data_IF_910959274338
#
_entry.id   IF_910959274338
#
_cell.length_a   1.000
_cell.length_b   1.000
_cell.length_c   1.000
_cell.angle_alpha   90.00
_cell.angle_beta   90.00
_cell.angle_gamma   90.00
#
_symmetry.space_group_name_H-M   'P 1'
#
loop_
_entity.id
_entity.type
_entity.pdbx_description
1 polymer ?
#
# COMPACT_ATOMS: atom_id res chain seq x y z
N UNK A 1 -8.91 -4.91 -0.25
CA UNK A 1 -8.87 -5.90 1.47
C UNK A 1 -8.51 -4.73 2.51
N UNK A 2 -7.68 -3.67 2.24
CA UNK A 2 -7.85 -2.54 3.42
C UNK A 2 -9.43 -1.96 4.33
N UNK A 3 -9.96 -1.76 3.30
CA UNK A 3 -11.23 -1.27 2.92
C UNK A 3 -12.34 -2.25 3.85
N UNK A 4 -12.35 -3.74 3.57
CA UNK A 4 -13.10 -4.64 4.04
C UNK A 4 -12.53 -4.76 5.59
N UNK A 5 -11.06 -4.81 5.97
CA UNK A 5 -10.31 -5.01 7.37
C UNK A 5 -10.77 -3.85 7.93
N UNK A 6 -11.18 -2.49 7.60
CA UNK A 6 -11.38 -1.65 8.60
C UNK A 6 -13.38 -1.49 8.88
N UNK A 7 -14.14 -1.73 7.68
CA UNK A 7 -15.49 -2.01 7.53
C UNK A 7 -15.85 -3.80 8.68
N UNK A 8 -14.74 -4.51 8.60
CA UNK A 8 -15.38 -5.38 9.39
C UNK A 8 -15.21 -5.49 10.56
N UNK A 9 -15.98 -5.74 11.54
CA UNK A 9 -16.01 -5.63 13.17
C UNK A 9 -14.83 -6.80 13.76
N UNK A 10 -14.84 -8.06 12.91
CA UNK A 10 -14.13 -9.39 12.87
C UNK A 10 -13.01 -9.57 11.44
N UNK A 11 -12.05 -9.54 11.53
CA UNK A 11 -11.36 -9.84 9.89
C UNK A 11 -11.70 -10.96 10.06
N UNK A 12 -11.31 -12.13 11.02
CA UNK A 12 -11.36 -12.80 10.58
C UNK A 12 -13.18 -14.11 9.60
N UNK A 13 -13.93 -13.21 9.69
CA UNK A 13 -15.26 -13.54 9.09
C UNK A 13 -15.11 -13.34 7.69
N UNK A 14 -14.09 -12.23 7.40
CA UNK A 14 -14.17 -12.44 5.72
C UNK A 14 -12.34 -12.95 5.24
N UNK A 15 -12.21 -14.32 6.19
CA UNK A 15 -11.05 -14.93 5.56
C UNK A 15 -11.15 -15.84 4.07
N UNK A 16 -12.15 -16.01 3.84
CA UNK A 16 -12.57 -16.56 2.70
C UNK A 16 -12.60 -15.94 1.84
N UNK A 17 -13.01 -14.35 1.55
CA UNK A 17 -12.94 -13.84 0.76
C UNK A 17 -11.63 -13.07 0.37
N UNK A 18 -10.49 -13.35 0.96
CA UNK A 18 -9.20 -12.92 1.14
C UNK A 18 -8.10 -14.01 0.78
N UNK A 19 -7.03 -13.58 0.14
CA UNK A 19 -5.88 -14.47 -0.13
C UNK A 19 -5.60 -14.87 0.78
N UNK A 20 -5.06 -16.16 0.60
CA UNK A 20 -4.04 -17.23 1.74
C UNK A 20 -2.57 -16.49 1.77
N UNK A 21 -2.44 -16.60 3.20
CA UNK A 21 -1.76 -15.49 3.89
C UNK A 21 -0.17 -16.40 4.21
N UNK A 22 -0.15 -17.93 4.38
CA UNK A 22 0.26 -18.84 4.75
C UNK A 22 2.24 -18.91 4.41
N UNK A 23 2.29 -18.52 2.67
CA UNK A 23 3.41 -18.58 2.37
C UNK A 23 4.04 -17.04 2.09
N UNK A 24 3.31 -15.98 2.55
CA UNK A 24 3.33 -14.27 1.86
C UNK A 24 4.43 -13.87 3.12
N UNK A 25 5.86 -13.39 1.97
CA UNK A 25 6.35 -12.68 3.07
C UNK A 25 6.10 -10.90 3.64
N UNK A 26 5.40 -10.44 2.90
CA UNK A 26 5.06 -8.78 2.61
C UNK A 26 3.69 -8.88 1.85
N UNK A 27 3.37 -8.13 2.56
CA UNK A 27 1.94 -7.18 2.11
C UNK A 27 2.16 -6.01 1.99
N UNK A 28 1.11 -5.59 0.66
CA UNK A 28 1.07 -3.93 0.43
C UNK A 28 -0.23 -3.57 0.59
N UNK A 29 -0.88 -2.45 1.46
CA UNK A 29 -2.06 -2.26 1.32
C UNK A 29 -2.35 -0.90 1.01
N UNK A 30 -2.82 -0.81 -0.13
CA UNK A 30 -3.22 0.60 0.07
C UNK A 30 -4.42 1.51 0.69
N UNK A 31 -4.36 2.54 1.55
CA UNK A 31 -4.94 3.15 2.64
C UNK A 31 -5.71 4.08 2.02
N UNK A 32 -6.92 4.14 2.81
CA UNK A 32 -7.51 5.29 2.27
C UNK A 32 -8.82 5.33 3.37
N UNK A 33 -8.94 6.76 3.57
CA UNK A 33 -9.91 7.28 4.49
C UNK A 33 -10.82 6.88 4.57
N UNK A 34 -11.49 6.47 3.67
CA UNK A 34 -13.00 5.72 3.37
C UNK A 34 -13.46 5.42 4.66
N UNK A 35 -14.32 5.88 5.29
CA UNK A 35 -15.13 5.03 6.84
C UNK A 35 -16.36 4.27 6.39
N UNK A 36 -17.26 4.59 5.36
CA UNK A 36 -18.33 4.28 4.79
C UNK A 36 -18.51 3.56 3.52
N UNK A 37 -18.98 2.67 3.80
CA UNK A 37 -19.77 1.35 2.83
C UNK A 37 -20.79 1.71 1.97
N UNK A 38 -21.73 2.54 2.06
CA UNK A 38 -22.70 3.34 1.94
C UNK A 38 -22.41 4.36 0.81
N UNK A 39 -20.82 5.10 1.09
CA UNK A 39 -20.57 6.59 0.33
C UNK A 39 -20.26 5.52 -1.24
N UNK A 40 -20.63 5.57 -1.83
CA UNK A 40 -19.55 5.21 -3.32
C UNK A 40 -18.57 6.44 -3.55
N UNK A 41 -17.28 5.88 -3.91
CA UNK A 41 -16.06 7.23 -4.41
C UNK A 41 -16.10 7.70 -3.13
N UNK A 42 -16.09 7.22 -1.88
CA UNK A 42 -15.85 7.56 -0.73
C UNK A 42 -14.39 7.70 -0.88
N UNK A 43 -14.13 8.95 0.12
CA UNK A 43 -12.06 9.03 0.86
C UNK A 43 -11.63 10.24 -0.25
N UNK A 44 -10.54 10.90 0.41
CA UNK A 44 -9.76 12.09 -0.09
C UNK A 44 -8.54 11.63 0.10
N UNK A 45 -8.09 10.73 0.52
CA UNK A 45 -6.58 10.39 0.47
C UNK A 45 -6.13 9.48 0.34
N UNK A 46 -4.85 8.59 -0.13
CA UNK A 46 -4.35 7.75 -0.49
C UNK A 46 -2.80 7.60 -0.08
N UNK A 47 -2.32 6.28 0.69
CA UNK A 47 -1.49 6.14 1.35
C UNK A 47 -1.19 4.61 1.23
N UNK A 48 0.17 4.44 1.82
CA UNK A 48 0.62 3.29 2.08
C UNK A 48 1.09 2.14 3.06
N UNK A 49 0.57 1.27 3.11
CA UNK A 49 0.94 0.54 4.59
C UNK A 49 1.79 -0.90 3.95
N UNK A 50 2.94 -1.28 4.20
CA UNK A 50 3.46 -2.34 3.90
C UNK A 50 4.03 -3.13 5.00
N UNK A 51 3.57 -3.95 5.12
CA UNK A 51 3.61 -5.37 6.02
C UNK A 51 4.67 -6.34 5.87
N UNK A 52 5.63 -6.10 6.86
CA UNK A 52 6.48 -7.62 7.02
C UNK A 52 5.80 -8.56 7.79
N UNK A 53 5.57 -9.71 7.60
CA UNK A 53 4.74 -11.02 8.11
C UNK A 53 5.93 -11.34 8.68
N UNK A 54 7.13 -11.16 8.45
CA UNK A 54 8.22 -12.23 9.13
C UNK A 54 9.00 -11.49 10.37
N UNK A 55 9.19 -10.12 9.79
CA UNK A 55 9.50 -9.46 10.96
C UNK A 55 7.98 -8.72 12.01
N UNK A 56 7.25 -8.86 11.40
CA UNK A 56 5.89 -8.28 12.42
C UNK A 56 5.88 -6.78 12.98
N UNK A 57 6.29 -6.36 11.59
CA UNK A 57 6.36 -4.91 11.15
C UNK A 57 5.44 -4.26 10.63
N UNK A 58 4.70 -3.18 10.60
CA UNK A 58 4.09 -2.59 9.46
C UNK A 58 4.21 -0.93 9.58
N UNK A 59 4.71 -0.97 8.22
CA UNK A 59 5.50 0.33 7.99
C UNK A 59 4.47 1.64 7.19
N UNK A 60 3.82 2.28 7.29
CA UNK A 60 3.75 3.46 7.07
C UNK A 60 3.53 4.66 6.10
N UNK A 61 3.80 4.90 5.07
CA UNK A 61 3.83 5.89 4.11
C UNK A 61 2.66 6.62 3.35
N UNK A 62 3.17 8.13 3.94
CA UNK A 62 2.24 8.89 4.01
C UNK A 62 2.61 10.06 2.75
N UNK A 63 2.45 11.08 1.87
CA UNK A 63 2.55 11.78 0.76
C UNK A 63 2.33 12.71 1.85
N UNK A 64 1.30 13.03 2.58
CA UNK A 64 0.35 14.57 2.95
C UNK A 64 -0.08 13.86 3.85
N UNK A 65 1.14 14.51 5.19
CA UNK A 65 0.98 14.38 6.78
C UNK A 65 -0.28 15.41 6.98
N UNK A 66 -1.08 14.99 8.28
CA UNK A 66 -1.30 14.28 9.11
C UNK A 66 -1.98 12.70 8.50
N UNK A 67 -2.44 12.89 7.09
CA UNK A 67 -2.89 11.96 6.34
C UNK A 67 -3.22 10.87 7.22
N UNK A 68 -3.68 9.60 6.52
CA UNK A 68 -4.50 8.33 6.95
C UNK A 68 -3.24 7.27 8.43
N UNK A 69 -2.93 8.10 9.31
CA UNK A 69 -2.05 7.16 9.86
C UNK A 69 -3.13 6.54 11.04
N UNK A 70 -3.65 6.88 10.80
CA UNK A 70 -4.93 6.49 12.32
C UNK A 70 -5.42 5.12 11.63
N UNK A 71 -5.83 5.75 10.61
CA UNK A 71 -6.27 4.31 9.38
C UNK A 71 -5.75 3.31 9.03
N UNK A 72 -4.07 3.85 8.69
CA UNK A 72 -3.23 2.66 8.63
C UNK A 72 -3.26 1.82 9.90
N UNK A 73 -2.87 2.36 11.19
CA UNK A 73 -2.76 1.77 12.38
C UNK A 73 -3.72 1.12 12.75
N UNK A 74 -5.26 1.55 12.59
CA UNK A 74 -6.07 0.58 12.81
C UNK A 74 -6.30 -1.08 11.88
N UNK A 75 -5.83 -0.58 10.63
CA UNK A 75 -5.71 -1.41 9.60
C UNK A 75 -4.59 -2.24 9.97
N UNK A 76 -3.71 -2.27 10.49
CA UNK A 76 -2.17 -3.09 11.64
C UNK A 76 -3.16 -4.19 12.46
N UNK A 77 -3.87 -3.44 13.29
CA UNK A 77 -4.45 -3.90 14.17
C UNK A 77 -5.50 -5.29 13.95
N UNK A 78 -6.21 -4.94 12.97
CA UNK A 78 -7.38 -5.69 12.05
C UNK A 78 -6.31 -6.90 11.48
N UNK A 79 -4.88 -6.79 10.56
CA UNK A 79 -4.28 -7.68 10.07
C UNK A 79 -3.88 -8.14 10.94
N UNK A 80 -3.41 -8.20 12.03
CA UNK A 80 -2.64 -8.11 13.13
C UNK A 80 -3.65 -9.73 14.06
N UNK A 81 -4.79 -9.40 13.99
CA UNK A 81 -5.82 -10.32 14.79
C UNK A 81 -6.39 -11.49 13.26
N UNK A 82 -5.89 -10.79 12.06
CA UNK A 82 -6.19 -11.78 10.90
C UNK A 82 -5.67 -13.14 10.73
N UNK A 83 -4.02 -12.76 10.93
CA UNK A 83 -2.88 -13.47 10.56
C UNK A 83 -2.37 -13.96 11.55
N UNK A 84 -3.44 -14.03 13.00
CA UNK A 84 -2.93 -14.42 14.51
C UNK A 84 -1.22 -14.12 14.76
N UNK A 85 -0.93 -12.65 14.64
CA UNK A 85 0.57 -12.50 14.53
C UNK A 85 0.62 -10.73 15.09
N UNK A 86 1.48 -10.92 16.01
CA UNK A 86 1.24 -9.19 16.59
C UNK A 86 1.79 -8.80 15.21
N UNK A 87 1.68 -7.51 15.12
CA UNK A 87 2.19 -6.40 13.93
C UNK A 87 2.27 -5.07 15.11
N UNK A 88 3.85 -4.49 14.73
CA UNK A 88 4.35 -3.19 15.41
C UNK A 88 4.29 -2.49 14.27
N UNK A 89 3.31 -1.11 14.19
CA UNK A 89 3.26 0.21 13.53
C UNK A 89 4.51 1.01 13.54
N UNK A 90 4.63 1.23 12.70
CA UNK A 90 5.59 2.50 12.49
C UNK A 90 5.21 3.47 11.44
N UNK A 91 5.19 4.84 11.64
CA UNK A 91 4.53 5.73 11.05
C UNK A 91 5.73 6.14 10.84
N UNK A 92 6.25 6.32 9.23
CA UNK A 92 7.39 6.48 8.44
C UNK A 92 7.53 8.41 8.26
N UNK A 93 7.95 8.74 9.26
CA UNK A 93 8.03 10.40 8.81
C UNK A 93 9.42 11.05 7.91
N UNK A 94 9.66 10.11 7.61
CA UNK A 94 11.08 10.67 6.09
C UNK A 94 9.86 10.09 4.78
N UNK A 95 8.75 9.62 4.68
CA UNK A 95 7.78 9.51 3.49
C UNK A 95 8.41 10.90 2.38
N UNK A 96 8.34 10.43 1.15
CA UNK A 96 8.46 11.10 0.23
C UNK A 96 6.79 12.27 -0.07
N UNK A 97 6.89 14.02 0.21
CA UNK A 97 5.81 14.15 0.35
C UNK A 97 4.99 15.06 -1.09
N UNK A 98 4.08 15.24 -1.40
CA UNK A 98 3.26 15.92 -2.52
C UNK A 98 2.86 17.22 -2.22
N UNK A 99 3.20 17.22 -3.47
CA UNK A 99 3.11 19.12 -3.27
C UNK A 99 1.95 19.97 -3.86
N UNK A 100 1.19 18.90 -4.45
CA UNK A 100 -0.35 18.95 -4.97
C UNK A 100 -1.56 18.38 -4.37
N UNK A 101 -2.79 18.40 -4.68
CA UNK A 101 -4.30 17.42 -3.99
C UNK A 101 -4.02 16.40 -4.25
N UNK A 102 -3.73 15.99 -5.17
CA UNK A 102 -3.90 14.81 -6.46
C UNK A 102 -3.14 13.21 -6.33
N UNK A 103 -2.03 13.70 -6.11
CA UNK A 103 -0.95 12.54 -6.55
C UNK A 103 -0.64 11.68 -5.68
N UNK A 104 -1.50 12.08 -4.35
CA UNK A 104 -1.26 10.59 -3.41
C UNK A 104 -1.87 9.22 -3.77
N UNK A 105 -2.45 9.20 -4.86
CA UNK A 105 -2.39 8.07 -5.65
C UNK A 105 -1.17 7.13 -6.49
N UNK A 106 -0.23 8.28 -7.03
CA UNK A 106 0.97 8.01 -7.77
C UNK A 106 1.41 8.10 -6.66
N UNK A 107 1.88 8.92 -5.93
CA UNK A 107 2.99 8.28 -4.93
C UNK A 107 3.26 6.97 -3.93
N UNK A 108 2.10 6.32 -3.60
CA UNK A 108 1.31 5.02 -3.42
C UNK A 108 2.16 3.90 -4.40
N UNK A 109 1.59 4.31 -5.78
CA UNK A 109 2.22 3.21 -6.78
C UNK A 109 3.54 3.25 -6.85
N UNK A 110 4.43 4.41 -6.44
CA UNK A 110 6.08 5.24 -7.27
C UNK A 110 6.66 4.65 -5.47
N UNK A 111 5.95 4.62 -4.99
CA UNK A 111 6.42 4.24 -3.70
C UNK A 111 6.53 2.54 -3.60
N UNK A 112 5.40 2.18 -3.40
CA UNK A 112 5.42 0.36 -3.69
C UNK A 112 6.34 -0.13 -4.29
N UNK A 113 6.73 0.60 -6.06
CA UNK A 113 7.29 -0.11 -6.86
C UNK A 113 8.58 -0.01 -6.79
N UNK A 114 9.23 1.02 -5.74
CA UNK A 114 10.18 1.00 -5.45
C UNK A 114 10.76 0.24 -3.94
N UNK A 115 9.94 0.21 -3.16
CA UNK A 115 10.14 -0.57 -2.28
C UNK A 115 10.09 -1.94 -2.24
N UNK A 116 9.08 -2.90 -3.42
CA UNK A 116 9.38 -4.27 -3.78
C UNK A 116 11.12 -4.28 -5.06
N UNK A 117 11.06 -3.54 -5.91
CA UNK A 117 12.71 -3.53 -6.80
C UNK A 117 13.29 -3.43 -5.98
N UNK A 118 13.37 -2.29 -5.23
CA UNK A 118 15.17 -1.74 -4.53
C UNK A 118 15.00 -1.92 -3.05
N UNK A 119 14.01 -2.62 -2.14
CA UNK A 119 14.36 -2.89 -0.93
C UNK A 119 14.19 -4.13 -0.49
N UNK A 120 13.12 -5.12 -1.66
CA UNK A 120 12.47 -6.56 -1.62
C UNK A 120 13.80 -8.01 -2.06
N UNK A 121 13.35 -7.01 -3.29
CA UNK A 121 13.74 -8.35 -4.37
C UNK A 121 15.42 -7.93 -4.50
N UNK A 122 16.14 -6.98 -4.41
CA UNK A 122 17.88 -6.86 -5.18
C UNK A 122 18.01 -7.05 -4.26
N UNK A 123 18.09 -6.79 -2.83
CA UNK A 123 18.84 -7.41 -1.46
C UNK A 123 19.36 -8.60 -1.12
N UNK A 124 20.24 -9.01 -0.46
CA UNK A 124 20.70 -10.26 -0.32
C UNK A 124 19.61 -11.05 1.09
N UNK A 125 19.45 -12.02 0.90
CA UNK A 125 18.87 -12.44 2.25
C UNK A 125 19.26 -12.40 3.54
N UNK A 126 20.30 -11.76 4.08
CA UNK A 126 21.14 -11.84 4.95
C UNK A 126 21.64 -10.63 5.45
N UNK A 127 20.89 -9.29 4.64
CA UNK A 127 21.41 -7.98 4.79
C UNK A 127 19.85 -6.92 5.46
N UNK A 128 20.23 -6.56 6.38
CA UNK A 128 18.76 -5.81 6.79
C UNK A 128 18.77 -4.76 5.79
N UNK A 129 17.78 -4.10 5.34
CA UNK A 129 17.45 -3.17 4.84
C UNK A 129 16.67 -2.50 5.63
N UNK A 130 17.03 -0.65 4.83
CA UNK A 130 16.13 0.14 5.47
C UNK A 130 15.03 0.33 4.62
N UNK A 131 13.88 0.57 5.14
CA UNK A 131 12.60 0.72 4.91
C UNK A 131 12.33 2.38 5.01
N UNK A 132 13.32 3.07 4.94
CA UNK A 132 13.41 4.38 5.19
C UNK A 132 12.88 4.65 3.50
N UNK A 133 12.61 6.01 3.25
CA UNK A 133 12.75 6.77 2.13
C UNK A 133 12.99 8.18 1.97
N UNK A 134 13.61 8.32 3.15
CA UNK A 134 13.97 9.85 3.47
C UNK A 134 15.07 10.06 2.25
N UNK A 135 15.35 11.20 1.86
CA UNK A 135 15.66 12.10 0.13
C UNK A 135 15.24 11.43 -0.77
N UNK A 136 14.60 10.51 -1.18
CA UNK A 136 14.17 10.08 -2.44
C UNK A 136 12.97 11.00 -2.69
N UNK A 137 13.23 11.32 -4.43
CA UNK A 137 12.50 12.01 -4.69
C UNK A 137 11.53 11.14 -5.53
N UNK A 138 10.19 12.03 -5.86
CA UNK A 138 8.85 11.44 -6.28
C UNK A 138 8.75 12.29 -7.86
N UNK A 139 9.01 11.65 -8.80
CA UNK A 139 8.12 11.98 -9.86
C UNK A 139 6.90 11.94 -10.50
N UNK A 140 5.69 12.67 -9.77
CA UNK A 140 4.32 12.31 -10.02
C UNK A 140 3.80 12.11 -10.97
N UNK A 141 4.94 13.02 -11.91
CA UNK A 141 3.76 13.81 -13.66
C UNK A 141 4.89 12.99 -14.45
N UNK A 142 5.65 12.32 -14.49
CA UNK A 142 6.46 11.45 -14.72
C UNK A 142 5.76 9.85 -14.55
N UNK A 143 5.31 9.98 -13.41
CA UNK A 143 4.65 8.39 -12.79
C UNK A 143 3.94 8.35 -13.52
N UNK A 144 2.60 9.37 -14.13
CA UNK A 144 1.38 8.96 -14.43
C UNK A 144 1.68 9.13 -15.71
N UNK A 145 2.63 10.13 -16.59
CA UNK A 145 2.65 9.61 -18.08
C UNK A 145 3.16 7.88 -17.78
N UNK A 146 3.48 7.24 -17.45
CA UNK A 146 4.06 6.00 -17.48
C UNK A 146 2.90 4.94 -17.23
N UNK A 147 2.15 5.50 -16.06
CA UNK A 147 1.15 4.75 -15.70
C UNK A 147 -0.35 4.39 -17.05
N UNK A 148 -0.42 5.55 -17.54
CA UNK A 148 -1.36 5.53 -18.82
C UNK A 148 -0.84 5.24 -19.95
N UNK A 149 0.43 5.23 -20.41
CA UNK A 149 1.39 4.71 -21.00
C UNK A 149 0.80 2.71 -21.35
N UNK A 150 1.02 2.12 -19.54
CA UNK A 150 1.29 1.04 -19.55
C UNK A 150 -0.42 0.49 -19.52
N UNK A 151 -1.33 1.58 -19.28
CA UNK A 151 -2.80 0.93 -19.28
C UNK A 151 -3.19 0.90 -21.16
N UNK A 152 -2.58 1.98 -21.53
CA UNK A 152 -2.84 2.09 -23.00
C UNK A 152 -1.82 0.63 -24.28
N UNK A 153 -0.97 -0.13 -23.07
CA UNK A 153 -0.51 -1.31 -23.97
C UNK A 153 -1.22 -2.55 -24.04
N UNK A 154 -1.53 -2.46 -22.50
CA UNK A 154 -2.50 -3.29 -22.35
C UNK A 154 -3.78 -3.49 -22.77
N UNK A 155 -4.37 -2.48 -23.20
CA UNK A 155 -5.64 -2.18 -23.95
C UNK A 155 -5.68 -2.61 -25.27
N UNK A 156 -4.61 -2.16 -26.16
CA UNK A 156 -4.21 -2.62 -27.45
C UNK A 156 -3.60 -4.32 -27.57
N UNK A 157 -3.04 -4.57 -26.49
CA UNK A 157 -3.05 -6.21 -26.69
C UNK A 157 -4.16 -6.83 -26.17
N UNK A 158 -5.33 -6.84 -25.62
CA UNK A 158 -6.80 -6.87 -25.29
C UNK A 158 -7.41 -6.99 -26.84
N UNK A 159 -7.22 -5.61 -27.49
CA UNK A 159 -8.05 -5.46 -28.86
C UNK A 159 -7.54 -6.72 -29.40
N UNK A 160 -6.25 -6.83 -29.96
CA UNK A 160 -5.36 -7.78 -30.81
C UNK A 160 -5.89 -8.94 -30.36
N UNK A 161 -5.96 -9.49 -29.34
CA UNK A 161 -6.60 -10.92 -28.94
C UNK A 161 -7.75 -11.28 -28.91
N UNK A 162 -8.77 -10.53 -29.09
CA UNK A 162 -10.32 -10.75 -29.84
C UNK A 162 -10.70 -10.18 -31.32
N UNK A 163 -9.28 -9.76 -32.03
CA UNK A 163 -9.30 -10.02 -33.60
C UNK A 163 -9.01 -10.82 -34.37
#
# INVERSE_FOLDING_TARGET
>A
MSFMLMQTPDPRTIKDALPDFTNVSHIFLPINDNHSASIAEGGTHWSLLLVSIVDGVAFHYDSMPPGNQNEAHYVTQKLSRLINRPLRFIQLTDSPLQDNSSDCGVFVCLNMRHLLLKRLLMVRTDAKVSMSLGGRRVDASAGRKEMLRIIEEFRREGERRRS
#
